data_IF_625166312629
#
_entry.id   IF_625166312629
#
_cell.length_a   1.000
_cell.length_b   1.000
_cell.length_c   1.000
_cell.angle_alpha   90.00
_cell.angle_beta   90.00
_cell.angle_gamma   90.00
#
_symmetry.space_group_name_H-M   'P 1'
#
loop_
_entity.id
_entity.type
_entity.pdbx_description
1 polymer ?
#
# COMPACT_ATOMS: atom_id res chain seq x y z
N UNK A 1 -5.69 -14.65 27.61
CA UNK A 1 -6.06 -15.87 26.36
C UNK A 1 -7.21 -16.98 27.73
N UNK A 2 -7.79 -16.67 28.68
CA UNK A 2 -8.66 -18.00 29.08
C UNK A 2 -10.12 -17.25 28.53
N UNK A 3 -10.13 -16.37 27.50
CA UNK A 3 -11.28 -15.93 26.87
C UNK A 3 -11.79 -16.81 26.08
N UNK A 4 -10.93 -16.91 25.12
CA UNK A 4 -10.71 -18.01 23.79
C UNK A 4 -10.23 -18.89 23.43
N UNK A 5 -10.90 -20.16 23.04
CA UNK A 5 -10.37 -21.62 22.51
C UNK A 5 -9.94 -21.29 20.41
N UNK A 6 -9.14 -21.87 20.35
CA UNK A 6 -8.52 -21.99 19.04
C UNK A 6 -8.01 -23.16 18.79
N UNK A 7 -8.54 -23.53 17.83
CA UNK A 7 -8.36 -24.99 17.25
C UNK A 7 -6.47 -25.28 17.10
N UNK A 8 -5.55 -23.61 16.41
CA UNK A 8 -4.76 -24.23 15.66
C UNK A 8 -3.52 -22.72 16.55
N UNK A 9 -2.05 -23.30 17.00
CA UNK A 9 -1.48 -22.24 17.63
C UNK A 9 -1.33 -21.13 17.19
N UNK A 10 -1.15 -20.96 15.49
CA UNK A 10 -1.55 -19.85 14.84
C UNK A 10 -2.20 -19.11 14.81
N UNK A 11 -3.31 -19.27 14.65
CA UNK A 11 -4.30 -18.63 15.32
C UNK A 11 -4.50 -18.08 16.49
N UNK A 12 -4.54 -18.31 17.75
CA UNK A 12 -3.74 -17.51 18.83
C UNK A 12 -2.83 -16.82 18.98
N UNK A 13 -1.44 -17.02 17.94
CA UNK A 13 -0.45 -16.50 18.19
C UNK A 13 -0.77 -14.91 17.02
N UNK A 14 -1.39 -15.55 16.15
CA UNK A 14 -1.99 -14.02 14.96
C UNK A 14 -3.04 -13.44 15.98
N UNK A 15 -3.84 -13.96 16.39
CA UNK A 15 -4.96 -12.94 17.39
C UNK A 15 -4.31 -12.46 18.50
N UNK A 16 -3.44 -12.91 19.06
CA UNK A 16 -2.44 -11.86 20.19
C UNK A 16 -1.63 -11.04 19.48
N UNK A 17 -0.82 -11.38 18.66
CA UNK A 17 -0.17 -10.20 17.81
C UNK A 17 -1.25 -9.08 17.47
N UNK A 18 -2.50 -9.48 16.51
CA UNK A 18 -3.50 -8.63 16.50
C UNK A 18 -3.95 -7.59 17.49
N UNK A 19 -4.14 -8.20 18.56
CA UNK A 19 -4.71 -7.39 20.05
C UNK A 19 -3.55 -6.13 20.73
N UNK A 20 -1.99 -6.80 20.51
CA UNK A 20 -1.02 -6.37 21.31
C UNK A 20 -0.57 -5.19 19.90
N UNK A 21 -0.66 -5.49 19.15
CA UNK A 21 -0.34 -4.10 18.38
C UNK A 21 -1.81 -2.99 18.13
N UNK A 22 -2.36 -3.39 17.88
CA UNK A 22 -3.70 -2.46 18.14
C UNK A 22 -3.88 -1.86 19.52
N UNK A 23 -3.83 -2.78 20.51
CA UNK A 23 -3.33 -1.95 22.23
C UNK A 23 -2.21 -0.84 22.26
N UNK A 24 -1.07 -0.68 21.67
CA UNK A 24 -0.04 -0.86 21.87
C UNK A 24 0.66 -0.03 20.29
N UNK A 25 0.20 1.24 20.14
CA UNK A 25 0.60 1.64 18.47
C UNK A 25 2.10 2.16 18.99
N UNK A 26 2.68 2.34 19.99
CA UNK A 26 4.21 2.64 19.98
C UNK A 26 4.92 1.23 19.82
N UNK A 27 4.30 0.07 19.54
CA UNK A 27 4.88 -1.13 18.98
C UNK A 27 5.31 -1.65 17.60
N UNK A 28 6.74 -0.99 17.22
CA UNK A 28 6.98 -1.30 15.38
C UNK A 28 6.97 -2.49 14.97
N UNK A 29 7.31 -3.65 16.11
CA UNK A 29 7.26 -4.96 16.24
C UNK A 29 7.28 -5.83 16.69
N UNK A 30 6.81 -7.01 16.73
CA UNK A 30 6.44 -8.03 17.73
C UNK A 30 7.24 -9.29 17.07
N UNK A 31 7.44 -10.09 18.31
CA UNK A 31 7.28 -11.30 17.77
C UNK A 31 6.94 -12.12 18.80
N UNK A 32 5.74 -13.12 18.45
CA UNK A 32 5.38 -13.97 19.64
C UNK A 32 5.55 -15.40 19.16
N UNK A 33 5.98 -16.43 19.94
CA UNK A 33 6.56 -17.69 19.93
C UNK A 33 5.15 -18.40 20.41
N UNK A 34 4.48 -19.43 20.59
CA UNK A 34 3.52 -19.78 21.18
C UNK A 34 4.38 -21.45 21.12
N UNK A 35 4.13 -22.16 22.32
CA UNK A 35 4.89 -23.06 22.78
C UNK A 35 4.11 -23.85 22.86
N UNK A 36 3.74 -25.28 21.85
CA UNK A 36 2.43 -26.33 22.68
C UNK A 36 3.82 -27.82 23.10
N UNK A 37 4.04 -27.83 24.65
CA UNK A 37 4.86 -29.00 24.82
C UNK A 37 4.09 -30.56 24.55
N UNK A 38 2.63 -30.50 25.25
CA UNK A 38 1.86 -31.53 24.99
C UNK A 38 1.25 -31.84 23.67
N UNK A 39 1.93 -31.94 22.96
CA UNK A 39 1.16 -31.79 21.08
C UNK A 39 0.83 -33.45 21.14
N UNK A 40 -0.03 -33.91 20.41
CA UNK A 40 -0.53 -35.32 20.26
C UNK A 40 0.15 -35.94 19.43
N UNK A 41 1.13 -35.94 19.34
CA UNK A 41 2.03 -36.49 18.30
C UNK A 41 2.98 -37.61 18.85
N UNK A 42 2.86 -38.92 18.17
CA UNK A 42 3.53 -40.10 18.35
C UNK A 42 4.77 -40.11 18.34
N UNK A 43 5.88 -39.06 18.63
CA UNK A 43 7.48 -39.03 18.63
C UNK A 43 7.65 -38.44 20.27
N UNK A 44 8.97 -38.64 20.06
CA UNK A 44 9.61 -38.01 21.21
C UNK A 44 10.00 -36.38 20.42
N UNK A 45 9.81 -35.64 21.40
CA UNK A 45 9.86 -34.31 21.13
C UNK A 45 10.28 -33.43 22.61
N UNK A 46 10.49 -32.18 22.40
CA UNK A 46 10.64 -31.30 23.66
C UNK A 46 9.28 -30.16 24.04
N UNK A 47 8.99 -29.91 22.70
CA UNK A 47 8.23 -28.67 22.38
C UNK A 47 8.06 -28.84 20.66
N UNK A 48 6.43 -28.43 20.54
CA UNK A 48 6.22 -28.18 19.14
C UNK A 48 6.04 -26.20 19.57
N UNK A 49 6.35 -25.84 18.58
CA UNK A 49 6.23 -24.34 18.30
C UNK A 49 5.65 -23.47 17.00
N UNK A 50 4.97 -22.06 17.49
CA UNK A 50 4.69 -21.52 16.35
C UNK A 50 5.36 -20.04 16.72
N UNK A 51 5.72 -19.61 15.53
CA UNK A 51 7.04 -18.25 15.70
C UNK A 51 6.16 -17.37 14.69
N UNK A 52 5.83 -16.47 14.88
CA UNK A 52 4.91 -15.46 14.37
C UNK A 52 5.86 -13.84 14.55
N UNK A 53 6.05 -13.20 13.48
CA UNK A 53 6.74 -12.14 13.51
C UNK A 53 5.80 -11.04 12.76
N UNK A 54 5.70 -9.82 12.89
CA UNK A 54 4.92 -8.82 12.72
C UNK A 54 5.55 -7.17 12.62
N UNK A 55 5.53 -6.32 11.83
CA UNK A 55 6.34 -5.15 11.82
C UNK A 55 5.14 -4.27 11.16
N UNK A 56 4.94 -3.11 11.89
CA UNK A 56 4.72 -1.81 11.14
C UNK A 56 5.30 -1.31 10.04
N UNK A 57 5.52 -1.44 9.04
CA UNK A 57 5.65 -0.72 7.69
C UNK A 57 5.38 0.65 7.45
N UNK A 58 5.78 1.48 6.50
CA UNK A 58 5.67 2.24 5.66
C UNK A 58 5.51 2.74 4.05
N UNK A 59 4.57 2.50 3.60
CA UNK A 59 4.35 2.40 2.00
C UNK A 59 3.80 3.90 1.66
N UNK A 60 4.15 4.07 0.60
CA UNK A 60 4.00 5.45 0.20
C UNK A 60 3.71 4.90 -1.34
N UNK A 61 2.00 5.68 -1.26
CA UNK A 61 1.53 4.83 -2.58
C UNK A 61 0.76 6.19 -3.72
N UNK A 62 1.12 5.94 -4.45
CA UNK A 62 0.36 6.85 -5.68
C UNK A 62 -1.02 6.22 -6.04
N UNK A 63 -1.99 7.37 -5.74
CA UNK A 63 -3.25 6.91 -6.13
C UNK A 63 -3.76 8.30 -7.72
N UNK A 64 -4.43 7.38 -8.99
CA UNK A 64 -5.29 8.16 -9.59
C UNK A 64 -6.29 7.17 -10.32
N UNK A 65 -7.22 8.79 -11.03
CA UNK A 65 -8.60 7.98 -11.64
C UNK A 65 -8.72 9.02 -12.72
N UNK A 66 -9.03 8.35 -13.86
CA UNK A 66 -9.77 9.65 -15.02
C UNK A 66 -11.02 9.02 -15.36
N UNK A 67 -12.05 8.11 -14.89
CA UNK A 67 -12.97 7.68 -15.19
C UNK A 67 -14.18 7.71 -14.32
N UNK A 68 -15.24 7.97 -14.22
CA UNK A 68 -16.09 8.31 -13.63
C UNK A 68 -16.21 6.50 -13.44
N UNK A 69 -17.16 5.86 -12.29
CA UNK A 69 -18.06 4.63 -11.87
C UNK A 69 -19.42 4.78 -11.85
N UNK A 70 -20.10 4.99 -13.12
CA UNK A 70 -21.51 5.19 -13.26
C UNK A 70 -21.98 3.96 -12.73
N UNK A 71 -22.20 3.28 -11.91
CA UNK A 71 -22.78 2.33 -11.37
C UNK A 71 -23.08 2.87 -10.12
N UNK A 72 -22.26 3.09 -9.47
CA UNK A 72 -22.28 3.88 -8.34
C UNK A 72 -22.38 5.12 -8.35
N UNK A 73 -22.36 5.99 -9.64
CA UNK A 73 -22.38 7.59 -9.40
C UNK A 73 -21.63 8.21 -9.11
N UNK A 74 -20.25 7.82 -9.18
CA UNK A 74 -19.32 8.40 -7.97
C UNK A 74 -18.32 8.78 -9.12
N UNK A 75 -17.89 10.29 -8.70
CA UNK A 75 -16.67 10.91 -9.42
C UNK A 75 -15.26 10.42 -8.97
N UNK A 76 -14.66 10.86 -10.25
CA UNK A 76 -12.97 10.24 -9.84
C UNK A 76 -12.56 10.78 -8.71
N UNK A 77 -13.14 12.07 -8.26
CA UNK A 77 -12.71 12.82 -6.83
C UNK A 77 -12.88 11.65 -5.87
N UNK A 78 -14.13 11.01 -6.03
CA UNK A 78 -14.80 10.68 -4.49
C UNK A 78 -14.45 9.14 -4.69
N UNK A 79 -13.67 8.28 -5.81
CA UNK A 79 -13.58 7.31 -6.00
C UNK A 79 -12.29 7.00 -5.47
N UNK A 80 -10.91 7.80 -5.46
CA UNK A 80 -10.02 8.11 -4.65
C UNK A 80 -10.10 8.80 -3.56
N UNK A 81 -11.09 9.32 -2.46
CA UNK A 81 -11.72 9.35 -1.32
C UNK A 81 -12.19 8.24 -0.92
N UNK A 82 -13.14 7.54 -1.44
CA UNK A 82 -13.55 6.21 -0.99
C UNK A 82 -12.23 5.13 -1.37
N UNK A 83 -11.71 4.90 -1.61
CA UNK A 83 -10.59 3.87 -1.95
C UNK A 83 -9.60 4.28 -0.84
N UNK A 84 -9.04 5.39 -0.59
CA UNK A 84 -7.84 5.91 0.64
C UNK A 84 -9.02 5.64 2.28
N UNK A 85 -10.28 6.02 2.07
CA UNK A 85 -10.68 5.75 3.38
C UNK A 85 -11.13 3.82 3.27
N UNK A 86 -11.16 3.27 2.20
CA UNK A 86 -11.23 1.71 2.96
C UNK A 86 -9.96 1.20 3.18
N UNK A 87 -8.82 2.01 2.98
CA UNK A 87 -7.58 1.24 3.22
C UNK A 87 -7.51 2.21 4.75
N UNK A 88 -8.03 3.11 5.40
CA UNK A 88 -7.87 3.89 6.75
C UNK A 88 -8.98 3.35 7.41
N UNK A 89 -9.80 2.31 7.12
CA UNK A 89 -11.15 1.26 7.67
C UNK A 89 -10.36 0.14 7.82
N UNK A 90 -9.41 -0.48 7.09
CA UNK A 90 -8.71 -1.78 7.46
C UNK A 90 -8.07 -1.89 9.22
N UNK A 91 -8.12 -2.79 9.51
CA UNK A 91 -7.36 -2.58 10.88
C UNK A 91 -6.10 -2.87 10.96
N UNK A 92 -5.47 -3.42 9.38
CA UNK A 92 -4.19 -3.39 9.59
C UNK A 92 -3.38 -1.98 9.15
N UNK A 93 -4.30 -1.18 8.57
CA UNK A 93 -3.79 -0.12 7.97
C UNK A 93 -4.26 1.31 8.89
N UNK A 94 -3.16 2.20 8.10
CA UNK A 94 -3.13 3.93 8.48
C UNK A 94 -2.88 4.74 8.15
N UNK A 95 -4.01 5.94 7.49
CA UNK A 95 -3.21 6.72 6.06
C UNK A 95 -2.44 7.67 6.86
N UNK A 96 -1.34 7.87 7.05
CA UNK A 96 -0.52 8.80 7.78
C UNK A 96 -0.12 10.48 7.74
N UNK A 97 -0.24 10.67 6.17
CA UNK A 97 -0.29 11.65 5.38
C UNK A 97 -1.07 11.56 3.93
N UNK A 98 -1.31 12.80 3.21
CA UNK A 98 -1.92 12.82 2.04
C UNK A 98 -1.59 13.98 1.36
N UNK A 99 -0.97 13.91 0.27
CA UNK A 99 -1.08 14.94 -0.36
C UNK A 99 -2.06 15.35 -1.17
N UNK A 100 -2.38 17.14 -1.80
CA UNK A 100 -3.07 17.35 -2.16
C UNK A 100 -3.66 16.91 -3.55
N UNK A 101 -4.98 17.23 -4.04
CA UNK A 101 -4.76 16.33 -5.41
C UNK A 101 -4.59 16.95 -6.64
N UNK A 102 -4.19 16.69 -7.65
CA UNK A 102 -3.94 17.77 -8.60
C UNK A 102 -4.45 17.12 -10.41
N UNK A 103 -4.52 18.03 -11.18
CA UNK A 103 -5.27 17.55 -12.53
C UNK A 103 -3.99 17.61 -13.58
N UNK A 104 -3.83 16.09 -14.41
CA UNK A 104 -3.05 16.23 -15.01
C UNK A 104 -3.61 15.81 -16.69
N UNK A 105 -2.47 15.97 -17.44
CA UNK A 105 -3.00 15.47 -18.76
C UNK A 105 -2.94 13.86 -18.74
N UNK A 106 -3.69 13.24 -20.17
CA UNK A 106 -3.44 11.64 -19.90
C UNK A 106 -1.94 11.41 -20.24
N UNK A 107 -1.68 10.82 -19.21
CA UNK A 107 -0.41 9.90 -19.89
C UNK A 107 0.10 9.10 -20.94
N UNK A 108 0.55 8.75 -21.94
CA UNK A 108 0.78 8.27 -23.58
C UNK A 108 -0.28 7.74 -23.94
N UNK A 109 -1.02 9.17 -24.60
CA UNK A 109 -1.96 9.19 -25.31
C UNK A 109 -3.19 8.75 -25.67
N UNK A 110 -3.55 7.30 -25.33
CA UNK A 110 -4.59 6.78 -24.90
C UNK A 110 -5.86 7.35 -24.56
N UNK A 111 -5.81 7.65 -23.33
CA UNK A 111 -6.69 8.26 -22.44
C UNK A 111 -7.00 9.75 -22.96
N UNK A 112 -8.25 9.75 -22.48
CA UNK A 112 -9.19 11.12 -23.22
C UNK A 112 -9.62 12.10 -22.19
N UNK A 113 -9.45 11.88 -21.15
CA UNK A 113 -9.72 12.64 -20.28
C UNK A 113 -8.61 12.78 -19.16
N UNK A 114 -8.94 14.05 -18.58
CA UNK A 114 -7.95 14.37 -17.60
C UNK A 114 -7.63 13.60 -16.35
N UNK A 115 -6.71 12.82 -15.48
CA UNK A 115 -6.61 12.57 -14.45
C UNK A 115 -6.01 13.20 -13.04
N UNK A 116 -6.82 12.51 -12.31
CA UNK A 116 -6.78 13.27 -10.79
C UNK A 116 -5.35 11.97 -10.26
N UNK A 117 -4.55 13.26 -9.75
CA UNK A 117 -3.39 12.28 -9.02
C UNK A 117 -3.14 12.66 -8.30
N UNK A 118 -2.90 11.92 -6.39
CA UNK A 118 -2.68 12.34 -5.47
C UNK A 118 -1.47 10.96 -5.10
N UNK A 119 -0.70 11.32 -3.69
CA UNK A 119 -0.25 10.62 -3.02
C UNK A 119 -0.06 10.20 -1.40
N UNK A 120 0.07 9.45 -0.88
CA UNK A 120 -0.31 9.00 0.46
C UNK A 120 0.66 8.27 0.79
N UNK A 121 1.20 8.57 2.57
CA UNK A 121 1.85 7.48 3.60
C UNK A 121 0.64 6.49 4.16
N UNK A 122 0.52 5.30 4.06
CA UNK A 122 0.20 4.40 4.59
C UNK A 122 1.36 3.82 5.57
N UNK A 123 0.73 3.63 6.83
CA UNK A 123 1.33 3.11 8.11
C UNK A 123 0.40 1.44 7.55
N UNK A 124 1.34 0.64 7.49
CA UNK A 124 0.62 -1.22 7.26
C UNK A 124 1.45 -2.52 8.29
N UNK A 125 0.48 -3.13 8.37
CA UNK A 125 1.24 -4.78 8.83
C UNK A 125 1.30 -5.99 7.78
N UNK A 126 0.80 -5.65 6.74
CA UNK A 126 0.95 -6.35 5.55
C UNK A 126 2.36 -6.56 4.68
N UNK A 127 2.86 -7.35 4.68
CA UNK A 127 4.16 -7.92 3.71
C UNK A 127 3.61 -7.08 2.46
N UNK A 128 4.54 -6.64 1.56
CA UNK A 128 4.45 -5.68 0.30
C UNK A 128 3.29 -6.34 -0.45
N UNK A 129 3.82 -8.03 -0.68
CA UNK A 129 2.90 -8.64 -1.78
C UNK A 129 1.14 -8.80 -0.94
N UNK A 130 0.69 -8.80 -0.25
CA UNK A 130 -0.38 -8.53 0.85
C UNK A 130 -0.75 -7.57 0.34
N UNK A 131 -0.34 -6.31 0.57
CA UNK A 131 -1.02 -4.97 0.85
C UNK A 131 -1.11 -4.71 -1.18
N UNK A 132 -0.27 -5.64 -1.89
CA UNK A 132 -0.25 -5.20 -3.52
C UNK A 132 -1.87 -5.94 -3.83
N UNK A 133 -2.07 -7.23 -2.99
CA UNK A 133 -3.75 -8.02 -3.05
C UNK A 133 -5.14 -6.74 -2.99
N UNK A 134 -4.54 -6.68 -1.05
CA UNK A 134 -5.41 -5.62 -0.98
C UNK A 134 -5.74 -4.06 -1.46
N UNK A 135 -4.60 -3.91 -2.45
CA UNK A 135 -4.55 -2.46 -3.25
C UNK A 135 -6.07 -2.96 -4.68
N UNK A 136 -5.27 -4.14 -4.93
CA UNK A 136 -6.19 -4.76 -5.93
C UNK A 136 -7.81 -4.94 -5.60
N UNK A 137 -7.95 -5.72 -4.23
CA UNK A 137 -8.91 -5.39 -3.91
C UNK A 137 -10.09 -4.66 -3.95
N UNK A 138 -9.37 -2.88 -3.72
CA UNK A 138 -10.66 -1.72 -3.75
C UNK A 138 -10.32 -1.54 -4.73
N UNK A 139 -9.16 -1.49 -5.80
CA UNK A 139 -9.65 -0.95 -7.17
C UNK A 139 -10.83 -2.01 -7.60
N UNK A 140 -10.59 -3.42 -7.42
CA UNK A 140 -11.98 -3.86 -7.83
C UNK A 140 -12.80 -3.48 -7.57
N UNK A 141 -13.33 -3.33 -6.14
CA UNK A 141 -14.35 -2.55 -5.47
C UNK A 141 -15.10 -1.29 -6.31
N UNK A 142 -13.67 -0.60 -6.40
CA UNK A 142 -13.97 0.46 -7.19
C UNK A 142 -14.25 0.84 -8.35
N UNK A 143 -14.67 -0.92 -8.84
CA UNK A 143 -15.20 -1.01 -10.65
C UNK A 143 -13.83 -0.48 -11.20
N UNK A 144 -12.75 -1.40 -11.12
CA UNK A 144 -11.31 -1.59 -12.27
C UNK A 144 -12.40 -2.21 -13.45
N UNK A 145 -11.84 -1.73 -14.50
CA UNK A 145 -11.91 -1.83 -15.56
C UNK A 145 -10.99 -1.85 -16.86
N UNK A 146 -10.15 -2.74 -16.75
CA UNK A 146 -9.14 -2.45 -17.74
C UNK A 146 -9.16 -2.74 -18.82
N UNK A 147 -10.11 -1.86 -19.56
CA UNK A 147 -9.99 -2.31 -21.36
C UNK A 147 -8.71 -2.33 -21.98
N UNK A 148 -7.81 -1.15 -21.76
CA UNK A 148 -6.32 -1.41 -22.67
C UNK A 148 -5.61 -0.89 -21.65
N UNK A 149 -4.27 -1.01 -21.79
CA UNK A 149 -2.72 -0.64 -21.35
C UNK A 149 -2.88 0.92 -21.34
N UNK A 150 -2.56 1.76 -20.44
CA UNK A 150 -2.82 3.53 -20.42
C UNK A 150 -4.02 4.35 -20.58
N UNK A 151 -5.03 3.37 -20.88
CA UNK A 151 -6.55 3.89 -21.59
C UNK A 151 -6.90 4.30 -19.77
N UNK A 152 -7.95 4.68 -19.74
CA UNK A 152 -8.96 5.31 -18.91
C UNK A 152 -9.20 4.10 -17.80
N UNK A 153 -9.19 4.75 -16.71
CA UNK A 153 -9.23 3.64 -15.56
C UNK A 153 -10.27 4.46 -14.32
N UNK A 154 -11.26 3.97 -13.63
CA UNK A 154 -12.05 4.35 -12.50
C UNK A 154 -11.31 4.88 -11.41
N UNK A 155 -9.84 3.36 -11.26
CA UNK A 155 -8.85 3.37 -9.91
C UNK A 155 -7.63 3.18 -10.13
N UNK A 156 -6.38 3.46 -10.04
CA UNK A 156 -5.32 2.95 -10.08
C UNK A 156 -4.55 3.50 -8.95
N UNK A 157 -3.27 2.29 -8.06
CA UNK A 157 -3.22 2.75 -6.90
C UNK A 157 -1.84 1.57 -7.16
N UNK A 158 -0.32 2.35 -7.12
CA UNK A 158 0.52 1.95 -7.43
C UNK A 158 1.51 2.12 -6.07
N UNK A 159 1.92 0.99 -5.77
CA UNK A 159 3.17 1.06 -4.31
C UNK A 159 4.43 1.61 -5.01
N UNK A 160 4.77 3.35 -4.73
CA UNK A 160 6.22 3.90 -4.94
C UNK A 160 7.74 2.72 -3.90
N UNK A 161 7.39 3.51 -2.76
CA UNK A 161 8.01 2.87 -1.85
C UNK A 161 7.47 2.26 -0.66
N UNK A 162 8.29 0.99 -0.07
CA UNK A 162 7.76 0.36 0.76
C UNK A 162 9.20 -0.01 1.83
N UNK A 163 9.14 0.75 2.81
CA UNK A 163 10.32 1.17 3.79
C UNK A 163 11.37 1.47 2.87
N UNK A 164 12.55 1.44 3.28
CA UNK A 164 13.56 1.42 2.32
C UNK A 164 14.08 0.28 1.90
N UNK A 165 13.53 -0.75 1.49
CA UNK A 165 13.42 -2.00 0.55
C UNK A 165 13.43 -1.70 -1.02
N UNK A 166 14.22 -2.86 -1.70
CA UNK A 166 14.23 -2.74 -3.05
C UNK A 166 13.67 -4.09 -3.06
N UNK A 167 12.13 -4.07 -3.83
CA UNK A 167 11.65 -5.51 -3.96
C UNK A 167 11.44 -5.86 -5.51
N UNK A 168 12.07 -6.92 -6.15
CA UNK A 168 11.85 -7.29 -7.27
C UNK A 168 11.35 -8.74 -7.50
N UNK A 169 9.49 -9.15 -7.27
CA UNK A 169 9.10 -10.10 -7.13
C UNK A 169 8.05 -9.82 -9.11
N UNK A 170 7.68 -11.24 -9.38
CA UNK A 170 7.45 -10.97 -10.94
C UNK A 170 5.97 -10.10 -10.81
N UNK A 171 5.32 -10.02 -9.71
CA UNK A 171 4.08 -9.14 -10.04
C UNK A 171 4.42 -8.12 -9.37
N UNK A 172 5.57 -7.57 -8.84
CA UNK A 172 5.49 -5.92 -7.77
C UNK A 172 7.45 -6.12 -7.81
N UNK A 173 7.01 -4.65 -8.28
CA UNK A 173 8.23 -3.75 -8.26
C UNK A 173 8.46 -2.19 -7.38
N UNK A 174 9.60 -2.69 -6.20
CA UNK A 174 10.01 -1.34 -5.27
C UNK A 174 11.08 -0.90 -4.99
N UNK A 175 11.49 -0.06 -4.98
CA UNK A 175 10.56 1.60 -5.92
C UNK A 175 10.24 1.42 -7.09
N UNK A 176 8.95 1.74 -7.56
CA UNK A 176 8.44 1.52 -8.83
C UNK A 176 9.19 2.08 -9.44
N UNK A 177 9.43 1.32 -10.63
CA UNK A 177 10.34 1.05 -12.12
C UNK A 177 10.33 2.42 -12.76
N UNK A 178 8.86 2.96 -13.15
CA UNK A 178 8.88 4.27 -13.81
C UNK A 178 8.73 5.88 -12.81
N UNK A 179 8.73 5.27 -11.34
CA UNK A 179 8.37 6.32 -10.72
C UNK A 179 9.44 7.96 -11.16
N UNK A 180 10.07 7.72 -11.10
CA UNK A 180 11.63 8.72 -11.56
C UNK A 180 11.27 9.54 -12.72
N UNK A 181 10.26 8.90 -13.77
CA UNK A 181 10.25 9.89 -14.78
C UNK A 181 8.45 10.33 -15.00
N UNK A 182 7.95 10.38 -14.02
CA UNK A 182 6.69 10.93 -13.67
C UNK A 182 6.45 11.54 -12.90
N UNK A 183 6.12 13.49 -13.53
CA UNK A 183 6.03 14.59 -12.80
C UNK A 183 4.88 14.45 -11.64
N UNK A 184 3.44 14.30 -12.30
CA UNK A 184 2.29 13.53 -11.46
C UNK A 184 2.39 12.46 -10.56
N UNK A 185 3.31 11.80 -10.16
CA UNK A 185 3.60 10.98 -8.88
C UNK A 185 4.68 11.55 -8.03
N UNK A 186 5.60 12.17 -8.77
CA UNK A 186 6.58 12.88 -7.94
C UNK A 186 6.77 14.26 -7.09
N UNK A 187 5.13 14.71 -7.72
CA UNK A 187 5.19 16.45 -6.95
C UNK A 187 3.85 16.13 -6.18
N UNK A 188 2.99 14.77 -5.97
CA UNK A 188 2.40 14.82 -4.68
C UNK A 188 3.26 14.19 -3.77
N UNK A 189 3.94 13.54 -4.28
CA UNK A 189 5.16 12.66 -3.04
C UNK A 189 6.20 13.89 -2.24
N UNK A 190 6.52 14.73 -3.38
CA UNK A 190 7.44 15.75 -3.01
C UNK A 190 6.57 16.56 -1.89
N UNK A 191 4.94 16.30 -1.75
CA UNK A 191 4.04 17.23 -0.59
C UNK A 191 4.77 16.50 0.47
N UNK A 192 4.24 15.32 0.48
CA UNK A 192 4.55 14.20 1.96
C UNK A 192 5.48 13.82 2.16
N UNK A 193 7.06 13.77 1.61
CA UNK A 193 7.90 13.47 1.78
C UNK A 193 9.06 13.74 0.90
N UNK A 194 9.35 15.16 0.85
CA UNK A 194 10.05 15.25 -0.27
C UNK A 194 11.64 15.10 0.04
N UNK A 195 11.79 14.81 1.66
CA UNK A 195 13.65 14.76 1.40
C UNK A 195 13.38 12.77 1.45
N UNK A 196 12.70 12.18 1.19
CA UNK A 196 12.74 10.66 1.33
C UNK A 196 14.00 10.05 -0.01
N UNK A 197 14.71 9.39 0.79
CA UNK A 197 15.80 9.14 -0.60
C UNK A 197 15.31 7.90 -1.48
N UNK A 198 15.64 7.80 -2.44
CA UNK A 198 15.21 6.96 -3.09
C UNK A 198 16.59 5.55 -2.80
N UNK A 199 15.98 4.45 -2.59
CA UNK A 199 16.89 3.47 -2.10
C UNK A 199 18.06 3.01 -3.08
N UNK A 200 17.52 3.06 -4.21
CA UNK A 200 18.32 2.81 -5.73
C UNK A 200 19.15 3.88 -6.54
N UNK A 201 18.50 4.87 -6.79
CA UNK A 201 18.94 5.98 -6.96
C UNK A 201 19.44 7.08 -6.19
N UNK A 202 19.58 6.83 -5.20
CA UNK A 202 19.94 7.87 -4.14
C UNK A 202 19.93 9.40 -4.03
N UNK A 203 18.80 9.44 -4.22
CA UNK A 203 18.64 10.60 -4.45
C UNK A 203 17.06 11.08 -3.94
N UNK A 204 16.93 12.51 -3.39
CA UNK A 204 15.48 13.01 -2.72
C UNK A 204 13.83 13.21 -3.85
N UNK A 205 13.32 12.74 -3.49
CA UNK A 205 12.05 13.31 -4.21
C UNK A 205 12.25 14.39 -5.10
N UNK A 206 12.81 15.31 -4.11
CA UNK A 206 13.35 17.03 -4.66
C UNK A 206 13.55 16.83 -6.25
N UNK A 207 14.80 16.54 -6.14
CA UNK A 207 15.74 16.04 -6.68
C UNK A 207 15.36 15.12 -7.91
N UNK A 208 14.86 14.06 -7.77
CA UNK A 208 13.98 13.71 -8.99
C UNK A 208 12.91 13.96 -9.48
N UNK A 209 12.36 15.07 -8.74
CA UNK A 209 11.38 16.42 -9.57
C UNK A 209 11.92 16.64 -10.44
N UNK A 210 12.76 17.61 -10.20
CA UNK A 210 14.00 18.43 -10.67
C UNK A 210 14.63 17.55 -12.08
N UNK A 211 14.74 16.52 -11.82
CA UNK A 211 15.19 15.89 -13.49
C UNK A 211 14.44 15.27 -14.56
N UNK A 212 13.15 15.33 -14.11
CA UNK A 212 11.80 15.04 -15.08
C UNK A 212 11.83 16.00 -15.94
N UNK A 213 12.24 15.59 -17.56
CA UNK A 213 11.90 16.14 -18.67
C UNK A 213 10.47 16.20 -19.10
N UNK A 214 9.53 15.65 -18.97
CA UNK A 214 7.86 15.38 -19.65
C UNK A 214 7.08 16.08 -18.03
N UNK A 215 6.78 16.70 -18.50
CA UNK A 215 5.59 17.54 -17.40
C UNK A 215 4.21 17.16 -17.61
N UNK A 216 3.56 16.51 -17.39
CA UNK A 216 2.03 16.38 -17.13
C UNK A 216 1.04 17.56 -16.54
N UNK A 217 1.91 17.47 -15.31
CA UNK A 217 1.18 18.32 -14.43
C UNK A 217 0.55 19.64 -15.35
N UNK A 218 -1.06 19.90 -15.48
CA UNK A 218 -1.61 21.58 -15.82
C UNK A 218 -1.43 22.46 -14.67
N UNK A 219 -0.63 23.61 -15.05
CA UNK A 219 -0.52 24.82 -14.23
C UNK A 219 -1.32 25.73 -14.23
#
# INVERSE_FOLDING_TARGET
MQKHTFKLIEAAAEHLICVLMKRFESIKAISIEIRKPEAPIDLEFSSVSVCLRRRRHNAYIAIGSNDDYPEKNESSEELVEDAIRMLDEDPECRVLFRSSMIKTKPYGGVATKEFINGAFILETLYEPEALLDKIHEIENACGRIRKERWGDRTLDMDIIYFDNEVIDLPNLTVPHRDMANRDFVLAPLCEIAPDFIHPVLRKTNRELLEEVKEKCIII
#
